data_IF_567397407393
#
_entry.id   IF_567397407393
#
_cell.length_a   1.000
_cell.length_b   1.000
_cell.length_c   1.000
_cell.angle_alpha   90.00
_cell.angle_beta   90.00
_cell.angle_gamma   90.00
#
_symmetry.space_group_name_H-M   'P 1'
#
loop_
_entity.id
_entity.type
_entity.pdbx_description
1 polymer ?
#
# COMPACT_ATOMS: atom_id res chain seq x y z
N UNK A 1 -9.30 1.20 9.24
CA UNK A 1 -8.97 1.33 7.26
C UNK A 1 -10.19 1.16 6.52
N UNK A 2 -10.44 2.34 5.53
CA UNK A 2 -11.38 2.48 4.82
C UNK A 2 -10.79 1.84 3.07
N UNK A 3 -12.04 1.00 2.22
CA UNK A 3 -11.18 0.43 1.04
C UNK A 3 -12.69 1.06 0.14
N UNK A 4 -11.71 2.18 -0.75
CA UNK A 4 -12.62 2.55 -1.93
C UNK A 4 -12.22 2.25 -3.22
N UNK A 5 -13.26 2.21 -4.02
CA UNK A 5 -13.49 2.26 -5.78
C UNK A 5 -13.92 0.33 -5.95
N UNK A 6 -13.85 -0.06 -6.90
CA UNK A 6 -13.62 -1.02 -7.68
C UNK A 6 -13.09 -2.44 -8.25
N UNK A 7 -11.69 -1.56 -7.71
CA UNK A 7 -10.64 -2.44 -7.94
C UNK A 7 -10.66 -3.15 -6.67
N UNK A 8 -9.83 -4.61 -6.99
CA UNK A 8 -9.76 -5.42 -5.82
C UNK A 8 -8.64 -4.56 -5.23
N UNK A 9 -8.73 -4.87 -3.59
CA UNK A 9 -7.99 -5.28 -2.37
C UNK A 9 -6.87 -6.62 -2.13
N UNK A 10 -5.87 -7.13 -2.29
CA UNK A 10 -5.56 -7.98 -1.75
C UNK A 10 -4.56 -7.97 -0.59
N UNK A 11 -4.82 -8.39 0.57
CA UNK A 11 -4.21 -8.18 2.10
C UNK A 11 -3.59 -9.31 2.14
N UNK A 12 -2.30 -10.08 2.52
CA UNK A 12 -1.42 -11.22 2.48
C UNK A 12 -1.89 -11.08 4.39
N UNK A 13 -0.82 -11.96 5.00
CA UNK A 13 -1.14 -12.48 6.62
C UNK A 13 -0.26 -11.54 7.30
N UNK A 14 -0.39 -11.30 8.43
CA UNK A 14 0.39 -10.82 9.42
C UNK A 14 0.03 -9.26 9.38
N UNK A 15 -0.71 -8.44 8.58
CA UNK A 15 -0.40 -7.06 8.18
C UNK A 15 -1.55 -6.52 9.39
N UNK A 16 -0.40 -5.22 9.40
CA UNK A 16 -1.03 -4.09 10.62
C UNK A 16 -1.10 -2.99 9.89
N UNK A 17 -2.05 -1.90 10.40
CA UNK A 17 -2.20 -0.54 9.80
C UNK A 17 -2.48 0.12 11.46
N UNK A 18 -2.18 0.70 11.14
CA UNK A 18 -2.53 2.20 11.68
C UNK A 18 -4.32 2.54 11.99
N UNK A 19 -4.76 3.58 12.35
CA UNK A 19 -6.13 4.34 12.19
C UNK A 19 -6.28 5.31 11.08
N UNK A 20 -6.97 5.38 10.28
CA UNK A 20 -7.83 6.41 9.71
C UNK A 20 -6.80 5.96 8.26
N UNK A 21 -6.46 5.07 7.94
CA UNK A 21 -5.94 4.42 6.53
C UNK A 21 -6.77 4.35 5.35
N UNK A 22 -6.58 4.65 4.27
CA UNK A 22 -7.28 4.71 3.02
C UNK A 22 -6.90 4.05 1.99
N UNK A 23 -7.49 2.54 1.17
CA UNK A 23 -6.85 1.99 -0.39
C UNK A 23 -7.72 2.64 -1.06
N UNK A 24 -7.32 3.47 -2.77
CA UNK A 24 -8.48 4.06 -3.10
C UNK A 24 -7.95 2.97 -4.78
N UNK A 25 -9.12 2.15 -4.57
CA UNK A 25 -8.78 0.45 -5.86
C UNK A 25 -9.28 1.41 -7.30
N UNK A 26 -9.58 2.68 -7.15
CA UNK A 26 -10.15 3.08 -8.41
C UNK A 26 -9.84 5.09 -8.89
N UNK A 27 -9.47 5.42 -9.94
CA UNK A 27 -9.54 6.38 -10.26
C UNK A 27 -10.97 6.92 -11.52
N UNK A 28 -10.89 7.86 -11.43
CA UNK A 28 -11.84 8.55 -12.89
C UNK A 28 -11.01 8.62 -14.07
N UNK A 29 -11.60 8.59 -15.27
CA UNK A 29 -10.86 8.37 -16.88
C UNK A 29 -10.83 9.65 -17.14
N UNK A 30 -9.45 10.28 -16.97
CA UNK A 30 -8.87 11.64 -16.98
C UNK A 30 -8.94 11.80 -18.36
N UNK A 31 -7.71 10.68 -19.06
CA UNK A 31 -6.92 10.56 -20.12
C UNK A 31 -7.84 10.29 -21.58
N UNK A 32 -8.76 9.00 -21.04
CA UNK A 32 -9.95 8.77 -22.25
C UNK A 32 -11.07 8.96 -22.13
N UNK A 33 -11.50 9.47 -21.25
CA UNK A 33 -13.05 9.80 -20.77
C UNK A 33 -13.75 10.67 -21.72
N UNK A 34 -14.63 10.82 -22.03
CA UNK A 34 -15.51 11.86 -22.77
C UNK A 34 -15.76 13.10 -22.21
N UNK A 35 -15.41 13.54 -21.36
CA UNK A 35 -15.80 14.90 -20.62
C UNK A 35 -14.46 15.39 -19.51
N UNK A 36 -14.45 16.98 -19.43
CA UNK A 36 -13.61 17.41 -18.48
C UNK A 36 -14.26 17.62 -17.13
N UNK A 37 -13.58 17.52 -15.95
CA UNK A 37 -12.20 17.08 -15.75
C UNK A 37 -12.54 15.28 -15.94
N UNK A 38 -13.07 14.87 -16.10
CA UNK A 38 -13.79 13.52 -16.20
C UNK A 38 -15.26 12.94 -16.70
N UNK A 39 -15.32 11.95 -17.25
CA UNK A 39 -16.46 11.34 -17.45
C UNK A 39 -17.19 10.48 -16.43
N UNK A 40 -18.46 9.67 -16.55
CA UNK A 40 -19.22 8.47 -15.96
C UNK A 40 -18.43 7.04 -15.80
N UNK A 41 -16.93 6.91 -16.37
CA UNK A 41 -16.02 5.92 -16.47
C UNK A 41 -15.31 6.17 -15.66
N UNK A 42 -14.67 5.06 -15.04
CA UNK A 42 -13.84 4.66 -13.86
C UNK A 42 -12.28 3.83 -14.45
N UNK A 43 -11.20 4.22 -14.17
CA UNK A 43 -9.92 3.29 -14.38
C UNK A 43 -9.58 2.40 -12.99
N UNK A 44 -10.32 1.03 -12.85
CA UNK A 44 -9.93 0.20 -11.63
C UNK A 44 -8.60 -0.32 -11.79
N UNK A 45 -7.85 0.14 -10.64
CA UNK A 45 -6.58 -0.45 -10.34
C UNK A 45 -6.54 -1.22 -8.91
N UNK A 46 -6.22 -2.44 -9.05
CA UNK A 46 -6.09 -2.92 -7.96
C UNK A 46 -4.52 -2.84 -6.85
N UNK A 47 -4.95 -2.97 -5.64
CA UNK A 47 -4.06 -2.82 -5.14
C UNK A 47 -3.85 -4.29 -4.20
N UNK A 48 -1.98 -4.51 -3.98
CA UNK A 48 -1.90 -5.71 -3.54
C UNK A 48 -0.84 -5.10 -2.08
N UNK A 49 -1.22 -5.99 -1.04
CA UNK A 49 -0.31 -5.71 -0.27
C UNK A 49 -0.16 -6.92 0.62
N UNK A 50 1.49 -7.68 0.60
CA UNK A 50 1.96 -8.67 0.95
C UNK A 50 1.88 -8.93 2.46
N UNK A 51 2.30 -10.35 2.60
CA UNK A 51 2.14 -10.37 3.90
C UNK A 51 3.43 -9.71 4.92
N UNK A 52 3.02 -9.44 6.28
CA UNK A 52 4.07 -9.33 7.49
C UNK A 52 4.16 -7.40 7.00
N UNK A 53 3.02 -6.68 6.05
CA UNK A 53 3.30 -5.20 6.39
C UNK A 53 2.73 -4.60 7.39
N UNK A 54 3.66 -3.60 7.40
CA UNK A 54 2.76 -3.06 8.64
C UNK A 54 2.90 -1.03 7.71
N UNK A 55 1.70 -0.81 7.91
CA UNK A 55 1.52 1.03 7.79
C UNK A 55 0.64 1.83 8.89
N UNK A 56 1.49 3.04 9.08
CA UNK A 56 1.45 3.43 10.22
C UNK A 56 0.01 4.10 10.04
N UNK A 57 -0.40 5.09 10.73
CA UNK A 57 -1.78 5.79 10.69
C UNK A 57 -1.90 7.03 9.69
N UNK A 58 -3.04 6.74 9.23
CA UNK A 58 -3.47 7.78 8.27
C UNK A 58 -2.63 7.94 6.72
N UNK A 59 -2.07 6.25 6.76
CA UNK A 59 -1.77 6.03 5.21
C UNK A 59 -2.73 6.30 4.32
N UNK A 60 -2.32 6.49 2.84
CA UNK A 60 -3.09 6.67 1.72
C UNK A 60 -2.28 6.21 1.06
N UNK A 61 -2.90 4.87 0.47
CA UNK A 61 -2.49 3.51 -0.84
C UNK A 61 -3.39 3.91 -2.44
N UNK A 62 -2.68 4.72 -3.01
CA UNK A 62 -3.66 4.53 -4.47
C UNK A 62 -3.26 3.26 -5.15
N UNK A 63 -4.54 2.64 -6.41
CA UNK A 63 -4.79 2.18 -7.22
C UNK A 63 -3.51 1.40 -7.88
N UNK A 64 -3.03 0.34 -8.29
CA UNK A 64 -2.06 0.00 -8.80
C UNK A 64 -0.79 -0.13 -8.21
N UNK A 65 -1.11 -0.20 -7.50
CA UNK A 65 0.93 -0.24 -6.40
C UNK A 65 0.23 -1.97 -5.26
N UNK A 66 2.09 -2.19 -5.64
CA UNK A 66 2.07 -3.30 -4.83
C UNK A 66 3.10 -3.34 -3.12
N UNK A 67 2.23 -3.46 -2.30
CA UNK A 67 3.36 -3.30 -1.25
C UNK A 67 4.34 -4.50 -0.64
N UNK A 68 5.57 -4.19 -0.77
CA UNK A 68 5.98 -6.48 -0.75
C UNK A 68 6.09 -6.41 0.82
N UNK A 69 6.32 -7.76 0.73
CA UNK A 69 6.60 -8.41 1.77
C UNK A 69 7.06 -7.97 3.03
N UNK A 70 7.12 -7.31 4.49
CA UNK A 70 7.84 -7.05 5.80
C UNK A 70 7.86 -5.43 5.36
N UNK A 71 7.41 -4.91 4.19
CA UNK A 71 7.80 -3.44 4.23
C UNK A 71 6.90 -2.64 5.39
N UNK A 72 7.47 -1.60 5.69
CA UNK A 72 7.15 -0.71 6.75
C UNK A 72 6.42 1.02 6.03
N UNK A 73 5.38 1.77 6.19
CA UNK A 73 5.18 2.70 5.84
C UNK A 73 5.05 3.41 7.01
N UNK A 74 5.16 4.54 6.57
CA UNK A 74 5.53 5.79 8.00
C UNK A 74 4.15 6.16 7.49
N UNK A 75 3.71 6.39 8.91
CA UNK A 75 2.27 7.44 9.68
C UNK A 75 1.97 8.76 8.63
N UNK A 76 0.88 9.19 7.99
CA UNK A 76 0.87 10.16 6.80
C UNK A 76 1.29 10.19 5.50
N UNK A 77 1.33 9.24 5.47
CA UNK A 77 2.46 8.69 4.36
C UNK A 77 1.23 8.59 2.60
N UNK A 78 1.87 8.87 1.41
CA UNK A 78 0.80 8.80 0.33
C UNK A 78 1.94 7.75 -0.92
N UNK A 79 1.10 6.43 -0.59
CA UNK A 79 1.89 5.77 -1.27
C UNK A 79 0.99 5.51 -2.99
N UNK A 80 2.13 6.00 -4.03
CA UNK A 80 1.90 6.62 -5.53
C UNK A 80 2.46 5.46 -6.45
N UNK A 81 3.18 4.62 -6.03
CA UNK A 81 4.22 3.26 -6.58
C UNK A 81 4.61 2.32 -5.79
N UNK A 82 5.29 1.30 -6.02
CA UNK A 82 5.66 -0.23 -5.76
C UNK A 82 6.56 0.13 -4.60
N UNK A 83 6.40 -0.59 -3.51
CA UNK A 83 7.07 -0.58 -2.51
C UNK A 83 7.84 -1.92 -2.29
N UNK A 84 9.65 -1.94 -2.28
CA UNK A 84 10.10 -3.45 -2.42
C UNK A 84 9.68 -4.01 -1.22
N UNK A 85 9.43 -5.15 -0.72
CA UNK A 85 9.71 -5.93 0.45
C UNK A 85 11.05 -5.60 1.08
N UNK A 86 10.80 -5.66 2.31
CA UNK A 86 11.27 -5.44 3.48
C UNK A 86 11.96 -3.76 3.38
N UNK A 87 11.64 -3.08 2.35
CA UNK A 87 11.78 -1.67 2.59
C UNK A 87 10.75 -0.70 3.89
N UNK A 88 11.57 0.57 4.22
CA UNK A 88 10.77 1.14 5.04
C UNK A 88 10.73 2.76 3.79
N UNK A 89 9.48 2.83 4.06
CA UNK A 89 9.41 4.29 3.59
C UNK A 89 8.42 4.93 3.90
N UNK A 90 8.27 6.21 3.43
CA UNK A 90 7.44 7.27 3.89
C UNK A 90 7.17 8.86 3.22
N UNK A 91 6.75 9.52 3.17
CA UNK A 91 6.13 10.99 2.56
C UNK A 91 5.13 10.76 1.99
N UNK A 92 5.31 12.03 1.04
CA UNK A 92 3.83 12.36 -0.07
C UNK A 92 4.59 12.74 -0.97
N UNK A 93 5.04 11.81 -2.19
CA UNK A 93 5.09 10.87 -2.19
C UNK A 93 5.56 9.75 -1.37
N UNK A 94 5.19 8.79 -1.29
CA UNK A 94 6.37 7.82 -0.14
C UNK A 94 7.50 7.20 -0.92
N UNK A 95 8.21 7.21 -0.20
CA UNK A 95 10.06 6.97 -0.83
C UNK A 95 10.96 6.25 -0.15
N UNK A 96 11.40 5.39 -0.25
CA UNK A 96 12.14 4.64 0.54
C UNK A 96 13.38 5.01 1.04
N UNK A 97 13.46 4.95 2.29
CA UNK A 97 14.68 5.83 2.82
C UNK A 97 15.50 4.98 3.60
N UNK A 98 14.75 3.55 4.29
CA UNK A 98 15.32 2.90 4.86
C UNK A 98 15.26 1.38 3.85
N UNK A 99 15.99 0.28 5.10
CA UNK A 99 15.89 -1.33 4.86
C UNK A 99 15.60 -1.90 6.00
N UNK A 100 14.94 -2.88 6.29
CA UNK A 100 14.95 -3.96 7.45
C UNK A 100 16.29 -3.79 7.66
N UNK A 101 16.31 -4.49 8.98
CA UNK A 101 17.06 -5.79 9.04
C UNK A 101 16.86 -7.06 8.68
N UNK A 102 17.35 -7.42 7.25
CA UNK A 102 16.65 -9.13 6.91
C UNK A 102 17.17 -10.14 7.24
N UNK A 103 18.26 -10.47 7.91
CA UNK A 103 18.46 -11.83 8.68
C UNK A 103 17.70 -11.65 9.83
N UNK A 104 17.16 -10.36 10.90
CA UNK A 104 16.70 -10.48 11.67
C UNK A 104 14.94 -10.60 11.23
N UNK A 105 14.38 -10.21 10.25
CA UNK A 105 13.45 -10.65 9.98
C UNK A 105 13.36 -12.32 9.66
N UNK A 106 14.12 -12.23 8.38
CA UNK A 106 14.06 -14.31 8.39
C UNK A 106 14.20 -15.06 9.08
N UNK A 107 14.96 -14.85 10.10
CA UNK A 107 14.86 -15.37 11.53
C UNK A 107 13.59 -15.37 12.08
N UNK A 108 13.13 -14.62 12.57
CA UNK A 108 11.71 -14.23 13.28
C UNK A 108 10.49 -14.99 12.14
N UNK A 109 10.50 -14.82 11.07
CA UNK A 109 9.85 -15.55 10.30
C UNK A 109 9.90 -17.35 10.26
N UNK A 110 10.84 -17.33 10.13
CA UNK A 110 11.35 -19.20 9.94
C UNK A 110 10.89 -19.54 11.59
N UNK A 111 10.93 -19.01 12.41
CA UNK A 111 10.67 -19.34 13.98
C UNK A 111 9.06 -18.97 14.24
N UNK A 112 8.33 -18.50 13.03
CA UNK A 112 6.72 -17.99 13.44
C UNK A 112 6.06 -17.34 14.14
N UNK A 113 7.28 -16.37 15.20
CA UNK A 113 7.12 -15.15 15.18
C UNK A 113 6.41 -14.07 14.43
N UNK A 114 4.91 -14.39 14.23
CA UNK A 114 3.99 -13.08 13.82
C UNK A 114 3.62 -12.40 15.24
N UNK A 115 3.17 -10.90 15.19
CA UNK A 115 2.07 -10.42 15.99
C UNK A 115 1.06 -10.47 15.91
#
# INVERSE_FOLDING_TARGET
MAINGGGRVVIGDNFHSGQGCLLIAQNHNYDNGKAIPYDSTYILKDITIEDNVWIGNRVIVLGGVTIGEGAIIQAGSCVVCDIPKYAIAGGHPAKVFKQRDIEHYERLKSESKFY
#
